data_IF_864982295141
#
_entry.id   IF_864982295141
#
_cell.length_a   1.000
_cell.length_b   1.000
_cell.length_c   1.000
_cell.angle_alpha   90.00
_cell.angle_beta   90.00
_cell.angle_gamma   90.00
#
_symmetry.space_group_name_H-M   'P 1'
#
loop_
_entity.id
_entity.type
_entity.pdbx_description
1 polymer ?
#
# COMPACT_ATOMS: atom_id res chain seq x y z
N UNK A 1 -1.63 -0.71 -21.49
CA UNK A 1 -2.09 -0.96 -19.98
C UNK A 1 -0.69 -0.50 -19.69
N UNK A 2 0.10 0.67 -19.60
CA UNK A 2 1.34 1.02 -19.26
C UNK A 2 1.66 2.13 -18.16
N UNK A 3 0.74 3.11 -18.64
CA UNK A 3 0.47 4.39 -17.86
C UNK A 3 0.11 4.74 -16.41
N UNK A 4 -0.26 3.48 -15.63
CA UNK A 4 -0.62 3.25 -14.29
C UNK A 4 0.73 2.79 -13.89
N UNK A 5 1.09 2.17 -14.04
CA UNK A 5 3.15 1.33 -13.42
C UNK A 5 3.84 1.93 -13.27
N UNK A 6 3.43 3.31 -14.35
CA UNK A 6 4.73 4.01 -14.79
C UNK A 6 4.48 5.71 -13.66
N UNK A 7 3.55 6.01 -13.75
CA UNK A 7 3.11 6.67 -12.54
C UNK A 7 3.33 6.00 -11.23
N UNK A 8 2.95 4.62 -10.26
CA UNK A 8 3.17 3.64 -9.42
C UNK A 8 4.87 4.35 -9.20
N UNK A 9 5.54 3.73 -10.00
CA UNK A 9 6.71 3.78 -9.66
C UNK A 9 7.69 4.99 -9.75
N UNK A 10 7.24 6.21 -10.99
CA UNK A 10 7.32 7.46 -10.56
C UNK A 10 7.17 7.61 -9.21
N UNK A 11 6.17 7.95 -8.58
CA UNK A 11 5.52 8.16 -7.20
C UNK A 11 6.78 7.47 -6.07
N UNK A 12 6.91 6.35 -6.43
CA UNK A 12 7.70 5.63 -5.28
C UNK A 12 9.64 6.21 -5.59
N UNK A 13 9.49 6.55 -6.96
CA UNK A 13 11.09 6.97 -6.94
C UNK A 13 11.30 8.66 -6.48
N UNK A 14 9.99 9.31 -6.43
CA UNK A 14 10.12 10.57 -6.19
C UNK A 14 9.92 10.82 -4.10
N UNK A 15 9.64 9.71 -3.24
CA UNK A 15 9.49 9.21 -2.22
C UNK A 15 8.74 9.94 -1.37
N UNK A 16 8.00 10.68 -1.86
CA UNK A 16 7.21 12.03 -1.17
C UNK A 16 5.99 11.27 -0.66
N UNK A 17 6.01 11.09 1.01
CA UNK A 17 5.11 10.39 1.88
C UNK A 17 3.75 11.25 1.85
N UNK A 18 3.64 12.59 1.42
CA UNK A 18 2.61 13.12 0.88
C UNK A 18 1.72 11.90 -0.09
N UNK A 19 2.53 10.90 -0.87
CA UNK A 19 1.59 10.19 -1.76
C UNK A 19 1.44 8.65 -1.14
N UNK A 20 1.64 8.66 0.07
CA UNK A 20 1.42 7.37 0.84
C UNK A 20 -0.21 7.25 0.87
N UNK A 21 -1.48 8.50 1.29
CA UNK A 21 -2.80 8.25 1.76
C UNK A 21 -3.44 8.31 0.10
N UNK A 22 -2.99 8.91 -0.81
CA UNK A 22 -2.88 8.31 -2.20
C UNK A 22 -3.22 6.83 -2.63
N UNK A 23 -2.44 6.31 -2.32
CA UNK A 23 -1.92 4.72 -3.04
C UNK A 23 -2.71 4.11 -1.99
N UNK A 24 -2.74 4.22 -0.64
CA UNK A 24 -3.94 3.61 0.60
C UNK A 24 -5.44 3.70 0.04
N UNK A 25 -6.10 5.31 -0.79
CA UNK A 25 -6.85 5.34 -1.33
C UNK A 25 -7.10 4.20 -2.61
N UNK A 26 -5.84 4.21 -3.07
CA UNK A 26 -6.31 3.63 -4.73
C UNK A 26 -6.40 1.80 -3.99
N UNK A 27 -6.01 1.29 -2.91
CA UNK A 27 -6.21 0.03 -2.41
C UNK A 27 -7.92 -0.39 -3.03
N UNK A 28 -8.80 0.78 -2.62
CA UNK A 28 -10.26 0.36 -3.07
C UNK A 28 -10.73 -0.08 -4.52
N UNK A 29 -10.05 0.62 -5.62
CA UNK A 29 -10.17 0.08 -6.71
C UNK A 29 -9.67 -1.15 -7.17
N UNK A 30 -10.65 -2.24 -7.75
CA UNK A 30 -10.17 -3.52 -8.19
C UNK A 30 -9.35 -3.31 -9.50
N UNK A 31 -9.06 -2.48 -10.30
CA UNK A 31 -7.96 -2.18 -11.26
C UNK A 31 -6.87 -2.28 -10.88
N UNK A 32 -6.65 -1.08 -9.90
CA UNK A 32 -5.03 -0.59 -9.71
C UNK A 32 -4.97 -0.67 -8.04
N UNK A 33 -5.75 -2.07 -7.31
CA UNK A 33 -4.99 -2.48 -5.69
C UNK A 33 -3.98 -2.73 -6.03
N UNK A 34 -3.18 -3.99 -6.46
CA UNK A 34 -1.97 -4.68 -6.86
C UNK A 34 -1.32 -4.04 -6.77
N UNK A 35 -1.25 -3.01 -8.09
CA UNK A 35 0.14 -1.86 -8.02
C UNK A 35 0.31 -0.83 -6.92
N UNK A 36 -1.09 -0.32 -6.27
CA UNK A 36 -1.28 0.21 -5.48
C UNK A 36 -0.06 -0.35 -3.93
N UNK A 37 -0.87 -1.61 -3.67
CA UNK A 37 -0.15 -2.41 -2.61
C UNK A 37 1.79 -2.47 -2.78
N UNK A 38 2.05 -2.72 -4.44
CA UNK A 38 3.19 -2.59 -4.57
C UNK A 38 3.99 -1.49 -4.60
N UNK A 39 3.26 -0.15 -4.63
CA UNK A 39 3.66 0.79 -4.81
C UNK A 39 4.19 1.16 -2.91
N UNK A 40 3.10 0.83 -2.10
CA UNK A 40 3.24 1.02 -0.84
C UNK A 40 4.46 0.29 -0.27
N UNK A 41 4.86 -1.42 -0.76
CA UNK A 41 5.64 -2.02 -0.48
C UNK A 41 7.14 -1.59 -0.59
N UNK A 42 7.45 -0.77 -1.77
CA UNK A 42 8.64 -0.03 -2.17
C UNK A 42 9.02 1.49 -1.54
N UNK A 43 7.24 2.13 -0.98
CA UNK A 43 7.81 3.20 -0.27
C UNK A 43 8.29 2.99 1.39
N UNK A 44 8.13 1.48 1.65
CA UNK A 44 8.69 0.90 2.61
C UNK A 44 8.10 1.16 4.38
N UNK A 45 8.86 1.22 5.91
CA UNK A 45 8.36 1.60 6.71
C UNK A 45 7.16 2.77 6.67
N UNK A 46 7.51 3.69 6.19
CA UNK A 46 6.53 4.91 6.20
C UNK A 46 4.99 4.33 6.00
N UNK A 47 4.91 3.57 5.16
CA UNK A 47 3.32 2.71 4.79
C UNK A 47 3.12 2.39 5.76
N UNK A 48 3.68 1.99 6.82
CA UNK A 48 2.96 0.86 7.94
C UNK A 48 1.44 1.66 8.67
N UNK A 49 1.68 2.73 9.38
CA UNK A 49 0.83 3.09 9.72
C UNK A 49 -0.71 3.14 8.85
N UNK A 50 -0.50 3.38 7.91
CA UNK A 50 -2.00 3.55 7.09
C UNK A 50 -2.15 2.49 6.87
N UNK A 51 -1.05 1.25 6.49
CA UNK A 51 -1.97 -0.12 6.44
C UNK A 51 -2.61 -0.74 7.38
N UNK A 52 -2.10 0.09 8.88
CA UNK A 52 -2.42 -0.95 9.62
C UNK A 52 -3.75 -0.50 10.14
N UNK A 53 -4.09 1.09 9.82
CA UNK A 53 -5.54 1.86 9.71
C UNK A 53 -6.45 1.18 8.55
N UNK A 54 -5.92 0.63 7.47
CA UNK A 54 -6.66 0.34 6.39
C UNK A 54 -7.24 -1.49 7.37
N UNK A 55 -6.41 -2.62 7.82
CA UNK A 55 -6.80 -3.08 8.65
C UNK A 55 -7.87 -2.78 9.77
N UNK A 56 -7.86 -1.41 10.27
CA UNK A 56 -8.94 -1.20 11.58
C UNK A 56 -9.99 -1.24 10.72
N UNK A 57 -10.11 0.12 9.39
CA UNK A 57 -11.45 0.15 9.08
C UNK A 57 -11.62 -0.30 8.29
N UNK A 58 -11.82 -1.18 7.27
CA UNK A 58 -11.44 -1.68 6.40
C UNK A 58 -12.46 -3.32 6.31
N UNK A 59 -13.10 -3.89 5.43
CA UNK A 59 -14.08 -4.96 5.61
C UNK A 59 -13.90 -6.11 4.59
N UNK A 60 -13.48 -5.20 3.50
CA UNK A 60 -13.45 -6.16 2.13
C UNK A 60 -12.18 -7.04 2.57
N UNK A 61 -12.35 -8.37 2.13
CA UNK A 61 -11.14 -9.20 2.32
C UNK A 61 -10.20 -8.96 1.07
N UNK A 62 -10.55 -8.81 -0.17
CA UNK A 62 -9.13 -8.23 -0.94
C UNK A 62 -8.40 -7.08 -0.79
N UNK A 63 -9.07 -5.80 -0.33
CA UNK A 63 -8.56 -4.87 0.45
C UNK A 63 -7.37 -5.30 1.40
N UNK A 64 -7.80 -6.02 2.36
CA UNK A 64 -7.60 -6.44 3.34
C UNK A 64 -6.05 -7.42 3.20
N UNK A 65 -6.36 -8.20 2.36
CA UNK A 65 -5.53 -9.56 1.74
C UNK A 65 -3.91 -8.35 0.90
N UNK A 66 -4.57 -7.37 0.14
CA UNK A 66 -3.48 -6.69 0.07
C UNK A 66 -2.66 -5.76 1.07
N UNK A 67 -3.38 -5.46 1.59
CA UNK A 67 -2.92 -4.62 2.56
C UNK A 67 -1.75 -5.57 4.23
N UNK A 68 -2.95 -6.94 3.90
CA UNK A 68 -1.20 -7.29 4.94
C UNK A 68 -0.63 -8.66 4.53
N UNK A 69 -0.31 -8.26 3.53
CA UNK A 69 0.55 -9.00 2.30
C UNK A 69 1.72 -7.81 1.91
N UNK A 70 1.00 -6.55 2.01
CA UNK A 70 2.69 -5.24 2.03
C UNK A 70 2.94 -5.55 3.20
N UNK A 71 2.32 -5.23 4.39
CA UNK A 71 2.77 -5.23 5.94
C UNK A 71 3.64 -6.96 5.91
N UNK A 72 3.20 -7.70 5.35
CA UNK A 72 4.48 -8.94 5.69
C UNK A 72 5.40 -8.37 4.97
N UNK A 73 5.26 -7.74 3.61
CA UNK A 73 7.05 -7.49 2.56
C UNK A 73 7.78 -6.65 3.47
N UNK A 74 6.70 -6.19 4.24
CA UNK A 74 7.40 -4.58 4.72
C UNK A 74 7.89 -5.36 6.58
N UNK A 75 8.35 -6.61 6.52
CA UNK A 75 8.51 -7.13 8.27
C UNK A 75 7.84 -6.91 9.24
N UNK A 76 6.40 -6.38 8.39
CA UNK A 76 5.48 -6.01 10.08
C UNK A 76 5.31 -7.27 10.87
N UNK A 77 5.35 -7.37 11.87
CA UNK A 77 4.62 -8.30 12.58
C UNK A 77 3.21 -7.67 13.34
N UNK A 78 2.22 -7.90 13.77
CA UNK A 78 1.91 -7.75 15.36
C UNK A 78 2.86 -8.57 16.47
N UNK A 79 3.07 -8.20 17.45
CA UNK A 79 3.57 -7.77 18.74
C UNK A 79 5.06 -8.46 18.85
N UNK A 80 6.51 -7.65 17.50
CA UNK A 80 7.68 -7.91 17.52
C UNK A 80 7.94 -6.56 19.02
N UNK A 81 8.13 -6.61 20.08
CA UNK A 81 8.82 -5.99 21.07
C UNK A 81 10.30 -5.78 20.36
#
# INVERSE_FOLDING_TARGET
MVAMEAAVKALAQIRDEATIPVLVAALQNTVTRAEAAAALGAFGPPAIPFLLDVLKKERDENILFHAKGTLAQLGWRPNRM
#
